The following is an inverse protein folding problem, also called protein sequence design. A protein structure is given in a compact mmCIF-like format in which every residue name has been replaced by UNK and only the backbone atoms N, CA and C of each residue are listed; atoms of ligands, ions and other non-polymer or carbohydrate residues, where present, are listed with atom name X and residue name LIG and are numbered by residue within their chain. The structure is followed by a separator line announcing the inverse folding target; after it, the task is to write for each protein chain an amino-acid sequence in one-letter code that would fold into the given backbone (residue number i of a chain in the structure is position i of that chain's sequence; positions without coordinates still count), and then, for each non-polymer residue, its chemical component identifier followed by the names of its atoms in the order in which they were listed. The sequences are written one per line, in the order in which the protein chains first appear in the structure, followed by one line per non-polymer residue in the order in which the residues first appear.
data_IF_933045428050
#
_entry.id   IF_933045428050
#
_cell.length_a   1.000
_cell.length_b   1.000
_cell.length_c   1.000
_cell.angle_alpha   90.00
_cell.angle_beta   90.00
_cell.angle_gamma   90.00
#
_symmetry.space_group_name_H-M   'P 1'
#
loop_
_entity.id
_entity.type
_entity.pdbx_description
1 polymer ?
#
# COMPACT_ATOMS: atom_id res chain seq x y z
N UNK A 1 -17.37 -14.57 2.50
CA UNK A 1 -17.95 -13.01 2.72
C UNK A 1 -16.35 -12.56 3.45
N UNK A 2 -16.21 -11.62 3.28
CA UNK A 2 -14.84 -10.73 3.66
C UNK A 2 -15.49 -10.12 5.06
N UNK A 3 -14.58 -10.18 6.09
CA UNK A 3 -15.14 -9.55 7.45
C UNK A 3 -14.68 -8.10 7.41
N UNK A 4 -15.69 -7.23 8.06
CA UNK A 4 -15.48 -6.17 8.15
C UNK A 4 -14.33 -5.27 8.97
N UNK A 5 -13.98 -4.90 8.31
CA UNK A 5 -12.70 -4.29 8.84
C UNK A 5 -12.61 -2.53 9.09
N UNK A 6 -12.05 -2.20 10.47
CA UNK A 6 -12.26 -0.59 10.64
C UNK A 6 -11.35 0.11 10.35
N UNK A 7 -10.22 -0.54 9.31
CA UNK A 7 -9.37 0.68 8.63
C UNK A 7 -8.88 -0.61 7.67
N UNK A 8 -8.61 0.01 6.40
CA UNK A 8 -8.01 -0.47 5.70
C UNK A 8 -6.79 0.36 5.16
N UNK A 9 -5.69 -0.56 4.68
CA UNK A 9 -4.07 0.09 3.99
C UNK A 9 -4.11 0.26 2.74
N UNK A 10 -4.01 1.18 1.97
CA UNK A 10 -3.52 1.31 0.84
C UNK A 10 -2.39 2.21 0.91
N UNK A 11 -1.31 1.20 0.09
CA UNK A 11 0.14 1.19 0.02
C UNK A 11 0.30 1.60 -1.67
N UNK A 12 0.85 3.47 -1.57
CA UNK A 12 1.32 3.35 -3.47
C UNK A 12 2.88 2.58 -3.14
N UNK A 13 2.69 1.90 -4.13
CA UNK A 13 4.16 1.08 -4.68
C UNK A 13 5.01 1.22 -6.06
N UNK A 14 3.96 2.08 -6.43
CA UNK A 14 3.94 2.16 -8.50
C UNK A 14 5.03 2.96 -8.59
N UNK A 15 5.77 3.66 -8.00
CA UNK A 15 6.57 4.93 -8.61
C UNK A 15 8.26 3.95 -9.17
N UNK A 16 8.31 4.71 -10.37
CA UNK A 16 9.65 3.67 -11.17
C UNK A 16 10.81 4.30 -10.33
N UNK A 17 11.10 5.41 -9.39
CA UNK A 17 12.00 5.70 -8.45
C UNK A 17 13.38 5.77 -9.63
N UNK A 18 13.28 6.67 -10.60
CA UNK A 18 14.24 7.13 -11.29
C UNK A 18 15.57 7.75 -10.55
N UNK A 19 15.33 8.69 -9.18
CA UNK A 19 16.49 8.90 -8.63
C UNK A 19 17.10 8.26 -8.05
N UNK A 20 16.89 6.85 -7.62
CA UNK A 20 18.38 5.94 -7.13
C UNK A 20 18.63 5.25 -8.74
N UNK A 21 18.56 5.85 -9.54
CA UNK A 21 19.54 5.77 -10.89
C UNK A 21 19.41 3.86 -11.05
N UNK A 22 20.67 3.67 -10.80
CA UNK A 22 21.02 1.82 -11.39
C UNK A 22 20.26 0.89 -10.07
N UNK A 23 20.10 1.35 -9.07
CA UNK A 23 19.02 0.64 -8.00
C UNK A 23 18.21 0.21 -8.86
N UNK A 24 17.30 0.88 -9.16
CA UNK A 24 16.04 0.68 -10.36
C UNK A 24 15.47 0.64 -11.32
N UNK A 25 16.83 0.46 -11.96
CA UNK A 25 16.38 0.05 -13.36
C UNK A 25 15.92 -1.26 -13.68
N UNK A 26 15.38 -1.86 -12.78
CA UNK A 26 15.46 -3.26 -13.17
C UNK A 26 13.97 -3.92 -12.08
N UNK A 27 13.75 -3.20 -11.10
CA UNK A 27 13.23 -3.51 -9.63
C UNK A 27 12.45 -2.12 -9.63
N UNK A 28 11.18 -2.46 -8.83
CA UNK A 28 10.18 -1.78 -8.39
C UNK A 28 10.58 -0.51 -6.88
N UNK A 29 11.01 0.40 -7.29
CA UNK A 29 11.72 1.36 -5.97
C UNK A 29 11.28 0.36 -4.36
N UNK A 30 10.42 0.06 -3.59
CA UNK A 30 9.59 -0.64 -2.63
C UNK A 30 9.75 -1.90 -2.34
N UNK A 31 10.77 -2.78 -3.76
CA UNK A 31 11.62 -4.22 -3.71
C UNK A 31 13.02 -4.05 -3.55
N UNK A 32 13.30 -2.69 -3.68
CA UNK A 32 15.19 -3.03 -3.74
C UNK A 32 15.79 -3.29 -2.12
N UNK A 33 16.54 -3.71 -2.23
CA UNK A 33 17.01 -4.41 -1.02
C UNK A 33 17.31 -3.26 0.19
N UNK A 34 17.13 -3.20 1.03
CA UNK A 34 17.94 -2.47 2.43
C UNK A 34 18.48 -3.04 3.58
N UNK A 35 19.87 -2.78 4.04
CA UNK A 35 20.11 -2.90 5.45
C UNK A 35 20.40 -4.63 5.12
N UNK A 36 20.79 -5.40 3.85
CA UNK A 36 21.30 -6.64 3.70
C UNK A 36 20.05 -7.51 3.97
N UNK A 37 18.69 -7.65 4.52
CA UNK A 37 18.04 -8.50 4.50
C UNK A 37 16.65 -8.11 4.09
N UNK A 38 16.24 -7.29 4.46
CA UNK A 38 14.99 -6.48 4.06
C UNK A 38 15.27 -5.69 2.99
N UNK A 39 13.67 -5.18 2.23
CA UNK A 39 13.48 -4.36 1.31
C UNK A 39 12.42 -3.40 2.22
N UNK A 40 12.72 -2.24 1.14
CA UNK A 40 11.48 -1.04 1.66
C UNK A 40 10.57 -1.66 1.76
N UNK A 41 9.97 -2.49 1.30
CA UNK A 41 8.23 -2.21 1.41
C UNK A 41 8.25 -3.00 3.11
N UNK A 42 9.15 -3.57 3.33
CA UNK A 42 8.99 -4.52 4.76
C UNK A 42 8.55 -3.28 5.91
N UNK A 43 9.15 -2.10 5.84
CA UNK A 43 8.97 -1.29 6.70
C UNK A 43 7.41 -0.79 6.94
N UNK A 44 6.37 -0.32 5.40
CA UNK A 44 5.51 0.32 5.82
C UNK A 44 4.34 -1.01 5.74
N UNK A 45 4.69 -2.51 5.64
CA UNK A 45 3.93 -3.63 5.86
C UNK A 45 4.02 -3.62 7.46
N UNK A 46 5.24 -3.99 7.85
CA UNK A 46 5.54 -4.18 9.65
C UNK A 46 4.83 -2.89 10.13
N UNK A 47 5.41 -1.88 9.81
CA UNK A 47 3.91 -0.85 10.38
C UNK A 47 2.51 -1.14 10.45
N UNK A 48 2.24 -1.22 9.27
CA UNK A 48 0.67 -1.71 9.29
C UNK A 48 0.10 -2.49 10.34
N UNK A 49 0.80 -3.92 10.55
CA UNK A 49 0.57 -5.24 11.67
C UNK A 49 0.99 -4.53 12.63
N UNK A 50 1.85 -3.89 13.15
CA UNK A 50 2.15 -3.27 14.48
C UNK A 50 0.83 -2.41 14.60
N UNK A 51 0.06 -1.63 14.07
CA UNK A 51 -0.73 -0.87 14.23
C UNK A 51 -1.95 -1.81 14.12
N UNK A 52 -2.22 -3.08 14.19
CA UNK A 52 -3.40 -3.63 13.72
C UNK A 52 -3.95 -4.04 12.85
N UNK A 53 -3.22 -3.25 11.68
CA UNK A 53 -4.48 -3.33 10.12
C UNK A 53 -3.69 -4.30 9.63
N UNK A 54 -4.81 -5.45 9.51
CA UNK A 54 -5.50 -6.47 8.55
C UNK A 54 -5.56 -6.84 7.82
N UNK A 55 -5.98 -5.64 7.01
CA UNK A 55 -6.21 -5.65 5.34
C UNK A 55 -5.53 -4.85 4.44
N UNK A 56 -4.40 -4.83 4.09
CA UNK A 56 -3.54 -4.03 3.38
C UNK A 56 -3.47 -4.18 1.45
N UNK A 57 -3.64 -3.28 0.98
CA UNK A 57 -3.80 -3.19 -0.49
C UNK A 57 -2.55 -2.43 -0.89
N UNK A 58 -1.33 -2.90 -1.81
CA UNK A 58 -0.43 -2.72 -2.44
C UNK A 58 -0.56 -2.45 -3.79
N UNK A 59 -0.43 -0.97 -4.11
CA UNK A 59 -0.67 -0.73 -5.43
C UNK A 59 0.44 -0.66 -6.49
N UNK A 60 0.72 -1.62 -7.20
CA UNK A 60 2.08 -1.72 -7.70
C UNK A 60 1.82 -0.77 -9.55
N UNK A 61 2.71 -1.04 -10.16
CA UNK A 61 2.42 -0.46 -11.38
C UNK A 61 3.67 -0.97 -12.47
N UNK A 62 4.65 -0.21 -11.73
CA UNK A 62 6.12 -0.28 -12.32
C UNK A 62 6.92 -1.50 -11.84
N UNK A 63 7.55 -2.24 -13.17
CA UNK A 63 8.41 -3.67 -12.67
C UNK A 63 7.49 -4.49 -11.30
N UNK A 64 6.57 -5.10 -11.31
CA UNK A 64 5.68 -5.41 -10.03
C UNK A 64 6.15 -6.79 -9.77
N UNK A 65 7.08 -7.34 -10.98
CA UNK A 65 6.76 -9.08 -10.84
C UNK A 65 7.85 -9.44 -9.44
N UNK A 66 9.21 -9.00 -9.28
CA UNK A 66 9.92 -9.04 -8.15
C UNK A 66 9.35 -8.56 -6.65
N UNK A 67 8.55 -7.63 -6.74
CA UNK A 67 7.77 -6.97 -5.78
C UNK A 67 6.81 -8.18 -5.36
N UNK A 68 6.07 -8.49 -6.23
CA UNK A 68 4.87 -9.69 -5.79
C UNK A 68 5.10 -10.80 -5.53
N UNK A 69 6.60 -11.55 -5.87
CA UNK A 69 6.82 -12.55 -5.35
C UNK A 69 7.66 -12.41 -4.09
N UNK A 70 7.93 -11.37 -3.85
CA UNK A 70 8.81 -10.82 -2.49
C UNK A 70 7.40 -10.89 -1.34
N UNK A 71 6.66 -10.15 -1.90
CA UNK A 71 5.07 -9.90 -1.16
C UNK A 71 4.53 -11.10 -0.89
N UNK A 72 4.53 -12.57 -2.13
CA UNK A 72 3.96 -13.70 -1.92
C UNK A 72 2.56 -13.63 -1.13
N UNK A 73 2.26 -13.87 -0.62
CA UNK A 73 0.90 -14.45 0.35
C UNK A 73 0.86 -13.41 1.90
N UNK A 74 2.09 -12.94 1.90
CA UNK A 74 2.01 -11.75 3.13
C UNK A 74 2.75 -12.58 4.78
N UNK A 75 2.81 -13.97 4.19
CA UNK A 75 3.14 -14.34 5.79
C UNK A 75 4.57 -14.06 6.06
N UNK A 76 5.53 -13.01 5.72
CA UNK A 76 6.69 -12.97 6.72
C UNK A 76 6.27 -11.86 7.41
N UNK A 77 5.18 -11.43 7.70
CA UNK A 77 4.37 -10.04 8.27
C UNK A 77 2.74 -10.65 9.16
N UNK A 78 2.55 -11.69 8.87
CA UNK A 78 1.41 -12.26 9.14
C UNK A 78 0.17 -11.48 8.54
N UNK A 79 0.60 -11.28 7.51
CA UNK A 79 -0.92 -10.83 6.71
C UNK A 79 -1.15 -11.73 5.76
N UNK A 80 -1.23 -13.40 6.08
CA UNK A 80 -1.51 -14.36 5.11
C UNK A 80 -3.10 -14.95 5.13
N UNK A 81 -3.70 -14.29 6.06
CA UNK A 81 -5.28 -14.71 6.01
C UNK A 81 -6.25 -15.10 5.22
N UNK A 82 -6.81 -15.68 5.28
CA UNK A 82 -7.75 -16.49 4.33
C UNK A 82 -8.84 -15.04 3.86
N UNK A 83 -8.96 -14.73 4.20
CA UNK A 83 -10.34 -13.06 3.94
C UNK A 83 -9.69 -11.90 4.25
N UNK A 84 -8.76 -11.63 4.98
CA UNK A 84 -7.94 -10.45 5.37
C UNK A 84 -6.20 -10.54 4.76
N UNK A 85 -5.22 -9.78 4.54
CA UNK A 85 -3.95 -9.64 4.58
C UNK A 85 -3.71 -8.70 3.36
N UNK A 86 -2.39 -9.34 2.65
CA UNK A 86 -1.54 -8.30 2.06
C UNK A 86 -2.49 -9.04 0.51
N UNK A 87 -3.02 -7.86 -0.21
CA UNK A 87 -3.26 -8.33 -1.79
C UNK A 87 -2.56 -7.34 -2.78
N UNK A 88 -1.68 -7.94 -3.42
CA UNK A 88 -1.00 -6.96 -4.70
C UNK A 88 -1.89 -6.53 -5.73
N UNK A 89 -2.39 -5.81 -5.92
CA UNK A 89 -3.43 -4.81 -6.76
C UNK A 89 -2.37 -4.16 -8.07
N UNK A 90 -2.16 -4.70 -9.27
CA UNK A 90 -2.40 -4.12 -10.79
C UNK A 90 -3.27 -3.70 -11.28
N UNK A 91 -3.29 -1.90 -11.97
CA UNK A 91 -4.03 -1.82 -12.83
C UNK A 91 -4.68 -2.34 -14.01
N UNK A 92 -5.87 -2.67 -13.95
CA UNK A 92 -6.58 -3.12 -14.70
C UNK A 92 -7.05 -2.98 -16.65
N UNK A 93 -6.83 -4.02 -16.94
CA UNK A 93 -6.86 -4.05 -18.58
C UNK A 93 -8.21 -3.75 -18.69
N UNK A 94 -8.93 -2.48 -19.13
CA UNK A 94 -9.74 -2.50 -19.76
C UNK A 94 -10.42 -2.63 -21.10
N UNK A 95 -11.26 -3.17 -21.88
CA UNK A 95 -11.54 -2.86 -23.51
C UNK A 95 -11.36 -1.91 -23.78
N UNK A 96 -10.30 -1.68 -24.57
CA UNK A 96 -9.35 -0.99 -24.76
C UNK A 96 -7.84 -0.03 -25.12
N UNK A 97 -7.27 -0.81 -23.94
CA UNK A 97 -6.24 -0.49 -23.85
C UNK A 97 -5.60 -0.79 -22.27
N UNK A 98 -4.74 -1.00 -21.53
CA UNK A 98 -3.62 -1.07 -20.69
C UNK A 98 -3.92 0.68 -19.78
N UNK A 99 -4.96 0.62 -18.91
CA UNK A 99 -4.99 1.86 -17.74
C UNK A 99 -4.37 1.89 -17.13
N UNK A 100 -3.06 2.07 -17.33
CA UNK A 100 -2.30 2.81 -16.24
C UNK A 100 -2.53 3.66 -15.16
N UNK A 101 -2.09 3.85 -13.97
CA UNK A 101 -2.48 4.94 -13.14
C UNK A 101 -1.92 6.11 -13.75
N UNK A 102 -2.72 6.98 -13.97
CA UNK A 102 -2.46 8.10 -13.77
C UNK A 102 -2.15 9.01 -12.64
N UNK A 103 -1.62 8.72 -11.92
CA UNK A 103 -1.35 9.34 -10.39
C UNK A 103 -2.29 8.55 -9.18
N UNK A 104 -1.30 9.06 -8.25
CA UNK A 104 -1.94 7.89 -7.07
C UNK A 104 -3.51 8.11 -6.58
N UNK A 105 -4.19 9.19 -6.86
CA UNK A 105 -5.58 9.43 -6.61
C UNK A 105 -6.23 8.39 -7.63
N UNK A 106 -5.84 8.13 -8.84
CA UNK A 106 -6.48 7.63 -9.47
C UNK A 106 -5.77 6.00 -9.63
N UNK A 107 -4.97 5.64 -8.87
CA UNK A 107 -4.45 4.38 -8.66
C UNK A 107 -5.97 3.83 -7.55
N UNK A 108 -6.14 4.50 -6.66
CA UNK A 108 -7.05 4.40 -5.21
C UNK A 108 -8.49 4.28 -5.73
N UNK A 109 -8.51 4.89 -7.03
CA UNK A 109 -10.02 5.05 -7.17
C UNK A 109 -10.28 3.49 -8.69
N UNK A 110 -9.14 3.26 -8.82
CA UNK A 110 -9.13 2.43 -10.00
C UNK A 110 -9.21 0.65 -8.58
N UNK A 111 -9.16 0.87 -7.44
CA UNK A 111 -9.16 -0.30 -6.93
C UNK A 111 -10.30 0.27 -5.54
N UNK A 112 -11.36 0.52 -5.63
CA UNK A 112 -12.32 0.97 -4.62
C UNK A 112 -12.55 -0.40 -4.15
N UNK A 113 -13.27 -1.08 -4.92
CA UNK A 113 -13.97 -2.31 -5.34
C UNK A 113 -13.08 -3.51 -4.20
N UNK A 114 -11.73 -3.01 -3.91
CA UNK A 114 -10.99 -3.59 -2.96
C UNK A 114 -11.10 -3.39 -1.65
N UNK A 115 -10.86 -1.87 -1.43
CA UNK A 115 -11.71 -1.01 -0.59
C UNK A 115 -13.18 -1.19 0.09
N UNK A 116 -14.25 -1.51 -0.94
CA UNK A 116 -15.58 -1.79 -0.53
C UNK A 116 -15.96 -3.46 -0.02
N UNK A 117 -15.13 -4.25 -0.05
CA UNK A 117 -15.10 -5.33 0.46
C UNK A 117 -15.17 -5.90 0.97
N UNK A 118 -14.57 -5.02 2.57
CA UNK A 118 -14.31 -4.89 3.11
C UNK A 118 -14.85 -3.59 4.64
N UNK A 119 -15.56 -3.02 3.78
CA UNK A 119 -16.54 -2.13 4.63
C UNK A 119 -16.06 -1.21 5.35
N UNK A 120 -14.54 -0.40 5.58
CA UNK A 120 -14.28 0.00 6.58
C UNK A 120 -14.60 1.39 6.59
N UNK A 121 -14.44 1.79 8.05
CA UNK A 121 -14.82 3.35 8.69
C UNK A 121 -13.20 3.98 8.06
N UNK A 122 -12.39 3.65 7.90
CA UNK A 122 -10.90 4.55 7.68
C UNK A 122 -10.37 3.67 6.39
N UNK A 123 -9.77 4.68 5.78
CA UNK A 123 -8.87 4.22 4.66
C UNK A 123 -7.58 4.73 4.99
N UNK A 124 -6.47 4.18 5.59
CA UNK A 124 -4.94 5.04 5.80
C UNK A 124 -4.13 4.81 4.05
N UNK A 125 -4.15 5.88 3.58
CA UNK A 125 -3.49 5.97 2.52
C UNK A 125 -1.66 6.39 2.56
N UNK A 126 -0.97 5.31 2.49
CA UNK A 126 0.67 5.20 2.74
C UNK A 126 1.82 5.24 1.48
N UNK A 127 2.68 5.97 1.61
CA UNK A 127 3.93 5.55 0.53
C UNK A 127 4.37 4.32 1.15
N UNK A 128 4.38 3.44 -0.02
CA UNK A 128 5.83 2.23 0.15
C UNK A 128 6.88 2.38 0.07
N UNK A 129 7.62 3.61 0.22
CA UNK A 129 9.13 4.24 0.18
C UNK A 129 9.20 4.68 1.68
N UNK A 130 8.53 4.64 2.57
CA UNK A 130 8.81 5.25 3.70
C UNK A 130 9.59 4.09 4.62
N UNK A 131 10.72 4.49 5.03
CA UNK A 131 11.93 3.72 5.83
C UNK A 131 12.17 4.21 7.59
N UNK A 132 11.05 4.05 7.81
CA UNK A 132 10.64 4.31 9.52
C UNK A 132 10.00 3.75 10.45
N UNK A 133 10.00 3.41 11.60
CA UNK A 133 9.09 2.82 12.83
C UNK A 133 7.87 3.71 12.89
N UNK A 134 6.59 3.60 12.32
CA UNK A 134 5.25 4.44 12.84
C UNK A 134 4.16 3.74 13.17
N UNK A 135 3.44 4.14 14.72
CA UNK A 135 2.51 3.25 14.78
C UNK A 135 1.16 4.42 14.35
N UNK A 136 0.62 3.55 13.08
CA UNK A 136 -0.59 4.21 12.20
C UNK A 136 -1.88 4.48 13.55
N UNK A 137 -1.92 3.22 14.33
CA UNK A 137 -3.22 3.60 15.31
C UNK A 137 -3.47 4.82 15.59
N UNK A 138 -2.49 5.38 16.17
CA UNK A 138 -1.58 7.04 16.61
C UNK A 138 -2.65 7.89 15.72
N UNK A 139 -2.52 8.33 14.59
CA UNK A 139 -2.81 8.85 13.53
C UNK A 139 -4.46 8.53 13.20
N UNK A 140 -4.80 7.54 13.41
CA UNK A 140 -6.24 6.83 13.12
C UNK A 140 -6.63 7.83 14.26
N UNK A 141 -6.34 7.34 15.64
CA UNK A 141 -6.73 7.39 16.45
C UNK A 141 -7.51 9.25 16.93
N UNK A 142 -6.42 10.16 16.16
CA UNK A 142 -6.12 11.18 15.98
C UNK A 142 -7.07 12.09 15.31
N UNK A 143 -7.06 11.18 13.96
CA UNK A 143 -8.62 11.16 13.30
C UNK A 143 -9.94 11.60 13.40
N UNK A 144 -9.69 10.46 13.91
CA UNK A 144 -11.39 9.78 14.98
C UNK A 144 -11.77 11.35 15.99
N UNK A 145 -10.87 11.20 16.60
CA UNK A 145 -10.52 12.74 17.90
C UNK A 145 -11.01 13.86 17.53
N UNK A 146 -10.45 14.16 16.28
CA UNK A 146 -10.32 16.16 15.98
C UNK A 146 -11.45 15.40 14.81
N UNK A 147 -12.70 14.50 14.38
CA UNK A 147 -13.95 14.75 13.49
C UNK A 147 -13.35 15.14 11.67
N UNK A 148 -11.86 15.58 11.38
CA UNK A 148 -11.49 16.18 10.57
C UNK A 148 -11.79 15.65 9.51
N UNK A 149 -12.51 16.19 8.45
CA UNK A 149 -12.75 15.16 7.11
C UNK A 149 -11.81 16.60 5.83
N UNK A 150 -10.97 17.59 6.60
CA UNK A 150 -10.14 18.03 5.17
C UNK A 150 -8.83 18.19 5.73
N UNK A 151 -8.21 17.23 5.61
CA UNK A 151 -6.33 17.63 5.56
C UNK A 151 -6.17 18.73 4.19
N UNK A 152 -6.30 19.75 3.91
CA UNK A 152 -5.40 20.19 2.91
C UNK A 152 -4.56 20.87 3.46
N UNK A 153 -3.23 20.11 2.44
CA UNK A 153 -2.07 20.30 2.59
C UNK A 153 -1.83 21.24 1.25
N UNK A 154 -1.23 22.70 1.87
CA UNK A 154 -1.10 23.65 1.26
C UNK A 154 0.13 22.90 0.23
N UNK A 155 -0.71 22.94 -1.17
CA UNK A 155 0.50 23.24 -2.47
C UNK A 155 1.24 24.10 -2.56
N UNK A 156 2.21 24.42 -2.70
CA UNK A 156 3.55 25.53 -2.84
C UNK A 156 3.35 24.80 -4.57
#
# INVERSE_FOLDING_TARGET
MYPKQEVVAMLLAGGQGSRLGVLTQKIAKPAVPYGGKYRIIDFPLSNCVNSGIEAVGVLTQYQPLVLNEYIGNGQPWDLDGMNVGVQVLSPYEKKGGADWYSGTANAIYQNINYIDRYNPEYVVILSGDHIYKMDYSKMVAYHKAVSYTHLTLPTK
#
